data_IF_326932789028
#
_entry.id   IF_326932789028
#
_cell.length_a   1.000
_cell.length_b   1.000
_cell.length_c   1.000
_cell.angle_alpha   90.00
_cell.angle_beta   90.00
_cell.angle_gamma   90.00
#
_symmetry.space_group_name_H-M   'P 1'
#
loop_
_entity.id
_entity.type
_entity.pdbx_description
1 polymer ?
#
# COMPACT_ATOMS: atom_id res chain seq x y z
N UNK A 1 -12.23 -43.30 -10.08
CA UNK A 1 -11.50 -41.96 -10.08
C UNK A 1 -12.24 -40.41 -10.80
N UNK A 2 -12.84 -39.90 -10.08
CA UNK A 2 -13.52 -38.29 -11.00
C UNK A 2 -12.84 -37.75 -11.54
N UNK A 3 -13.00 -37.19 -12.88
CA UNK A 3 -12.47 -36.52 -13.66
C UNK A 3 -12.58 -35.14 -12.93
N UNK A 4 -11.67 -34.39 -12.57
CA UNK A 4 -11.22 -33.19 -11.96
C UNK A 4 -11.96 -31.98 -13.14
N UNK A 5 -13.04 -31.03 -12.60
CA UNK A 5 -14.09 -30.66 -14.05
C UNK A 5 -13.09 -29.19 -14.04
N UNK A 6 -12.16 -28.45 -13.52
CA UNK A 6 -10.70 -27.64 -13.79
C UNK A 6 -9.62 -27.93 -13.68
N UNK A 7 -8.45 -27.65 -13.77
CA UNK A 7 -7.66 -27.50 -13.97
C UNK A 7 -6.84 -26.33 -13.18
N UNK A 8 -6.62 -26.76 -11.48
CA UNK A 8 -6.60 -25.62 -10.71
C UNK A 8 -4.80 -24.78 -10.74
N UNK A 9 -3.99 -25.25 -11.29
CA UNK A 9 -2.68 -24.50 -11.76
C UNK A 9 -3.16 -23.31 -12.35
N UNK A 10 -4.10 -23.58 -13.54
CA UNK A 10 -4.23 -22.56 -14.70
C UNK A 10 -5.67 -22.06 -14.60
N UNK A 11 -6.13 -22.24 -13.33
CA UNK A 11 -7.72 -21.55 -12.75
C UNK A 11 -7.13 -20.19 -12.53
N UNK A 12 -7.70 -19.29 -13.13
CA UNK A 12 -8.11 -17.47 -12.53
C UNK A 12 -9.05 -17.85 -11.24
N UNK A 13 -9.14 -17.07 -10.31
CA UNK A 13 -10.55 -17.26 -9.31
C UNK A 13 -11.32 -15.69 -9.15
N UNK A 14 -12.40 -15.48 -8.82
CA UNK A 14 -12.74 -14.09 -9.23
C UNK A 14 -13.53 -13.85 -8.06
N UNK A 15 -13.99 -12.52 -7.52
CA UNK A 15 -14.63 -12.44 -6.48
C UNK A 15 -16.04 -12.16 -7.51
N UNK A 16 -17.68 -12.62 -6.79
CA UNK A 16 -18.56 -11.96 -7.52
C UNK A 16 -18.91 -10.72 -6.59
N UNK A 17 -19.19 -9.67 -7.51
CA UNK A 17 -19.50 -8.53 -6.72
C UNK A 17 -20.92 -7.96 -7.32
N UNK A 18 -21.80 -6.82 -6.84
CA UNK A 18 -22.87 -6.46 -7.41
C UNK A 18 -22.33 -5.36 -8.34
N UNK A 19 -23.11 -4.80 -9.45
CA UNK A 19 -22.53 -3.65 -10.51
C UNK A 19 -22.57 -3.01 -9.96
N UNK A 20 -21.92 -2.02 -10.21
CA UNK A 20 -22.05 -0.38 -9.88
C UNK A 20 -23.21 0.14 -10.06
N UNK A 21 -23.98 1.60 -9.53
CA UNK A 21 -24.72 2.41 -9.56
C UNK A 21 -24.50 2.87 -10.45
N UNK A 22 -23.21 3.16 -11.15
CA UNK A 22 -23.57 3.93 -12.17
C UNK A 22 -22.56 3.19 -13.47
N UNK A 23 -22.84 1.59 -13.49
CA UNK A 23 -23.42 0.66 -14.31
C UNK A 23 -24.32 1.04 -15.09
N UNK A 24 -24.18 1.27 -16.71
CA UNK A 24 -25.39 1.64 -17.69
C UNK A 24 -26.20 0.53 -17.70
N UNK A 25 -25.59 -0.84 -17.74
CA UNK A 25 -25.99 -2.04 -18.17
C UNK A 25 -26.85 -2.80 -16.80
N UNK A 26 -26.53 -2.13 -15.65
CA UNK A 26 -27.10 -2.30 -14.17
C UNK A 26 -28.73 -1.99 -14.55
N UNK A 27 -29.57 -1.31 -15.44
CA UNK A 27 -31.12 -1.32 -15.90
C UNK A 27 -31.30 -2.50 -16.55
N UNK A 28 -30.75 -2.83 -17.19
CA UNK A 28 -31.46 -4.28 -18.30
C UNK A 28 -31.31 -5.50 -17.50
N UNK A 29 -32.78 -5.81 -17.55
CA UNK A 29 -33.38 -7.03 -16.82
C UNK A 29 -32.91 -8.40 -17.99
N UNK A 30 -32.30 -8.34 -19.06
CA UNK A 30 -31.52 -9.65 -18.96
C UNK A 30 -30.15 -9.28 -18.62
N UNK A 31 -29.54 -8.57 -18.17
CA UNK A 31 -28.20 -8.65 -17.89
C UNK A 31 -27.61 -9.15 -16.53
N UNK A 32 -26.91 -10.23 -15.90
CA UNK A 32 -26.64 -10.64 -14.67
C UNK A 32 -26.41 -9.42 -13.82
N UNK A 33 -26.69 -9.66 -12.69
CA UNK A 33 -26.78 -8.75 -11.24
C UNK A 33 -25.18 -8.59 -11.03
N UNK A 34 -24.49 -9.40 -10.94
CA UNK A 34 -23.46 -9.83 -10.92
C UNK A 34 -21.78 -9.50 -11.89
N UNK A 35 -21.08 -8.90 -11.19
CA UNK A 35 -19.35 -8.89 -12.22
C UNK A 35 -18.46 -9.40 -11.54
N UNK A 36 -17.35 -10.19 -11.74
CA UNK A 36 -16.55 -11.08 -11.98
C UNK A 36 -14.75 -10.18 -11.92
N UNK A 37 -14.80 -9.79 -10.46
CA UNK A 37 -13.64 -9.46 -10.83
C UNK A 37 -12.44 -10.15 -9.93
N UNK A 38 -11.41 -10.83 -11.05
CA UNK A 38 -10.36 -11.15 -10.43
C UNK A 38 -9.85 -11.12 -9.63
N UNK A 39 -9.14 -11.95 -8.42
CA UNK A 39 -8.68 -12.29 -7.13
C UNK A 39 -7.00 -12.60 -7.40
N UNK A 40 -6.35 -12.24 -7.72
CA UNK A 40 -4.75 -12.43 -7.92
C UNK A 40 -4.27 -12.70 -7.32
N UNK A 41 -3.91 -13.95 -6.78
CA UNK A 41 -2.23 -14.35 -5.45
C UNK A 41 -1.44 -13.54 -5.89
N UNK A 42 -1.08 -13.39 -7.10
CA UNK A 42 -0.11 -12.28 -7.41
C UNK A 42 -0.40 -11.20 -7.21
N UNK A 43 -1.36 -10.39 -6.83
CA UNK A 43 -2.03 -9.49 -6.59
C UNK A 43 -1.41 -8.97 -4.99
N UNK A 44 -1.35 -10.37 -4.02
CA UNK A 44 -1.30 -10.32 -2.68
C UNK A 44 0.38 -10.29 -2.43
N UNK A 45 0.94 -10.85 -3.44
CA UNK A 45 2.60 -11.10 -3.04
C UNK A 45 3.23 -9.65 -3.26
N UNK A 46 2.59 -9.01 -4.87
CA UNK A 46 3.28 -7.45 -5.00
C UNK A 46 3.11 -6.46 -3.62
N UNK A 47 1.51 -6.75 -3.57
CA UNK A 47 1.10 -6.08 -2.49
C UNK A 47 1.87 -6.04 -0.92
N UNK A 48 2.27 -7.40 -0.41
CA UNK A 48 3.34 -7.28 0.12
C UNK A 48 4.81 -6.99 -0.10
N UNK A 49 5.47 -7.08 -1.27
CA UNK A 49 6.55 -6.42 -1.57
C UNK A 49 6.07 -4.93 -1.43
N UNK A 50 5.06 -3.95 -1.55
CA UNK A 50 4.93 -2.70 -1.75
C UNK A 50 4.98 -2.16 -0.47
N UNK A 51 4.14 -3.21 0.93
CA UNK A 51 4.46 -2.56 1.97
C UNK A 51 5.47 -2.72 2.50
N UNK A 52 6.47 -3.85 2.24
CA UNK A 52 7.76 -3.87 2.77
C UNK A 52 8.53 -2.69 2.50
N UNK A 53 8.67 -1.98 1.43
CA UNK A 53 8.91 -0.58 0.52
C UNK A 53 8.44 0.27 1.27
N UNK A 54 7.34 -0.17 1.90
CA UNK A 54 6.91 1.18 2.90
C UNK A 54 7.41 0.91 4.19
N UNK A 55 7.91 -0.11 4.87
CA UNK A 55 8.08 -0.30 6.13
C UNK A 55 6.96 -0.62 6.74
N UNK A 56 6.15 -1.83 6.10
CA UNK A 56 4.49 -2.73 6.83
C UNK A 56 5.45 -3.68 7.15
N UNK A 57 5.22 -4.51 8.40
CA UNK A 57 5.86 -5.73 8.71
C UNK A 57 4.49 -6.25 9.23
N UNK A 58 3.67 -5.78 9.20
CA UNK A 58 1.89 -6.89 10.18
C UNK A 58 1.56 -7.78 9.47
N UNK A 59 1.76 -8.76 9.88
CA UNK A 59 0.84 -10.14 9.27
C UNK A 59 -0.72 -10.45 9.82
N UNK A 60 -1.26 -9.00 9.86
CA UNK A 60 -3.03 -9.39 9.50
C UNK A 60 -2.91 -9.21 8.44
N UNK A 61 -4.49 -9.54 7.98
CA UNK A 61 -4.74 -9.13 6.49
C UNK A 61 -5.83 -8.13 5.86
N UNK A 62 -4.99 -7.19 6.95
CA UNK A 62 -5.35 -5.45 6.93
C UNK A 62 -4.42 -5.16 4.85
N UNK A 63 -4.82 -4.18 4.51
CA UNK A 63 -4.25 -3.61 3.07
C UNK A 63 -3.99 -1.83 3.49
N UNK A 64 -2.47 -2.27 3.94
CA UNK A 64 -2.21 -1.12 4.66
C UNK A 64 -2.33 0.29 3.58
N UNK A 65 -1.83 -0.24 2.02
CA UNK A 65 -1.90 0.70 0.84
C UNK A 65 -3.08 1.12 0.60
N UNK A 66 -4.47 0.59 0.69
CA UNK A 66 -5.54 1.33 0.47
C UNK A 66 -5.71 3.09 0.84
N UNK A 67 -4.61 3.49 1.92
CA UNK A 67 -5.09 4.74 3.06
C UNK A 67 -3.45 5.64 1.88
N UNK A 68 -2.65 4.99 1.59
CA UNK A 68 -1.93 5.20 0.03
C UNK A 68 -2.26 6.02 -0.45
N UNK A 69 -2.86 7.55 -0.50
CA UNK A 69 -2.99 8.48 -1.51
C UNK A 69 -1.98 8.47 -2.63
N UNK A 70 -1.77 8.60 -3.67
CA UNK A 70 -0.93 8.47 -5.01
C UNK A 70 -0.71 10.38 -4.87
N UNK A 71 0.49 10.90 -4.92
CA UNK A 71 0.60 12.00 -4.36
C UNK A 71 0.62 13.07 -6.33
N UNK A 72 -1.16 12.92 -6.67
CA UNK A 72 -1.22 13.60 -7.99
C UNK A 72 -0.78 14.88 -8.63
N UNK A 73 -0.37 15.93 -7.22
CA UNK A 73 0.66 16.89 -7.34
C UNK A 73 2.23 17.26 -6.40
N UNK A 74 2.80 17.57 -7.84
CA UNK A 74 4.02 17.91 -7.06
C UNK A 74 4.27 18.39 -5.64
N UNK A 75 4.38 18.77 -4.15
CA UNK A 75 4.47 19.65 -3.20
C UNK A 75 5.33 20.01 -2.85
N UNK A 76 5.94 21.53 -3.49
CA UNK A 76 6.97 21.99 -3.26
C UNK A 76 6.98 22.76 -1.51
N UNK A 77 8.14 21.82 -1.05
CA UNK A 77 8.15 22.54 0.45
C UNK A 77 8.98 24.29 0.34
N UNK A 78 8.08 24.52 0.90
CA UNK A 78 8.17 26.25 0.95
C UNK A 78 9.64 26.13 1.76
N UNK A 79 10.23 26.76 2.43
CA UNK A 79 10.89 27.38 3.50
C UNK A 79 9.97 28.39 4.21
N UNK A 80 9.60 28.05 5.39
CA UNK A 80 8.94 29.43 5.62
C UNK A 80 9.79 30.12 6.33
N UNK A 81 9.71 31.76 6.67
CA UNK A 81 10.62 32.89 6.97
C UNK A 81 10.51 31.96 8.56
N UNK A 82 12.20 31.67 9.33
CA UNK A 82 12.80 31.42 10.66
C UNK A 82 12.70 33.28 10.82
N UNK A 83 11.71 33.55 11.80
CA UNK A 83 10.94 34.25 12.79
C UNK A 83 12.30 34.61 13.45
N UNK A 84 13.51 35.01 13.36
CA UNK A 84 14.81 35.65 14.19
C UNK A 84 14.06 36.19 15.00
N UNK A 85 14.25 35.70 16.34
CA UNK A 85 14.27 36.14 17.24
C UNK A 85 15.69 36.94 17.92
N UNK A 86 16.12 37.88 17.70
CA UNK A 86 17.51 38.27 17.92
C UNK A 86 17.94 38.07 19.86
N UNK A 87 19.06 37.29 19.29
CA UNK A 87 20.13 37.14 20.04
C UNK A 87 20.18 37.54 21.65
N UNK A 88 20.60 35.84 22.18
CA UNK A 88 22.32 35.70 22.65
C UNK A 88 22.71 34.74 23.27
N UNK A 89 24.04 34.82 23.15
CA UNK A 89 24.69 33.58 23.93
C UNK A 89 24.70 32.40 23.94
N UNK A 90 25.73 31.86 22.90
CA UNK A 90 26.52 30.81 23.09
C UNK A 90 27.47 30.28 24.41
N UNK A 91 26.69 28.75 25.02
CA UNK A 91 28.19 28.51 24.53
C UNK A 91 28.64 26.96 23.91
N UNK A 92 29.66 26.35 23.56
CA UNK A 92 30.10 24.83 24.15
C UNK A 92 29.78 23.88 23.80
N UNK A 93 30.03 23.64 22.16
CA UNK A 93 31.28 22.09 22.17
C UNK A 93 30.34 20.48 22.81
N UNK A 94 29.87 19.99 22.30
CA UNK A 94 29.84 18.85 22.33
C UNK A 94 29.64 17.91 21.24
N UNK A 95 31.04 17.49 20.49
CA UNK A 95 31.13 16.69 19.82
C UNK A 95 31.03 15.25 20.28
N UNK A 96 29.88 14.65 20.27
CA UNK A 96 29.74 13.77 20.60
C UNK A 96 29.85 12.49 19.35
N UNK A 97 30.62 11.81 18.74
CA UNK A 97 31.21 10.61 17.68
C UNK A 97 30.22 9.75 18.07
N UNK A 98 29.19 9.69 17.15
CA UNK A 98 28.64 8.44 17.52
C UNK A 98 29.07 7.01 16.94
N UNK A 99 29.69 6.41 17.33
CA UNK A 99 30.26 5.10 17.48
C UNK A 99 29.63 3.79 16.72
N UNK A 100 29.27 4.08 15.88
CA UNK A 100 28.67 2.59 14.88
C UNK A 100 28.99 1.65 15.50
N UNK A 101 28.45 0.86 16.35
CA UNK A 101 28.51 -0.38 16.84
C UNK A 101 27.77 -1.43 16.03
N UNK A 102 28.05 -2.39 15.50
CA UNK A 102 28.04 -3.19 14.83
C UNK A 102 27.38 -4.57 15.37
N UNK A 103 26.35 -4.45 15.61
CA UNK A 103 25.38 -5.47 16.35
C UNK A 103 25.59 -6.88 15.69
N UNK A 104 26.11 -7.39 15.91
CA UNK A 104 26.53 -9.06 15.93
C UNK A 104 25.10 -9.35 16.44
N UNK A 105 24.16 -10.00 16.03
CA UNK A 105 23.26 -10.65 16.73
C UNK A 105 23.90 -12.32 16.44
N UNK A 106 24.12 -13.05 17.74
CA UNK A 106 24.39 -14.40 18.15
C UNK A 106 23.63 -15.56 17.20
#
# INVERSE_FOLDING_TARGET
>A
KKKAFINKKNAVSFHLVHRSQKDPLAADETAPQHVLLPTGKVEVEKRKEEQRKFGVFFDDNYDYLQHLREASQPAELVSAPRSRRDAQTKPAEDEEDMEEEDVSVP
#
